data_IF_862690143795
#
_entry.id   IF_862690143795
#
_cell.length_a   1.000
_cell.length_b   1.000
_cell.length_c   1.000
_cell.angle_alpha   90.00
_cell.angle_beta   90.00
_cell.angle_gamma   90.00
#
_symmetry.space_group_name_H-M   'P 1'
#
loop_
_entity.id
_entity.type
_entity.pdbx_description
1 polymer ?
#
# COMPACT_ATOMS: atom_id res chain seq x y z
N UNK A 1 -6.83 -8.01 -20.98
CA UNK A 1 -8.00 -8.37 -20.10
C UNK A 1 -7.62 -7.96 -18.59
N UNK A 2 -6.63 -7.78 -18.35
CA UNK A 2 -5.98 -7.89 -16.60
C UNK A 2 -6.62 -6.16 -16.47
N UNK A 3 -6.64 -4.92 -17.31
CA UNK A 3 -7.11 -3.83 -16.71
C UNK A 3 -8.15 -3.56 -16.55
N UNK A 4 -9.41 -4.63 -16.95
CA UNK A 4 -11.00 -4.93 -17.03
C UNK A 4 -11.22 -5.09 -15.62
N UNK A 5 -10.54 -6.62 -15.68
CA UNK A 5 -10.84 -6.73 -14.06
C UNK A 5 -10.13 -5.92 -12.65
N UNK A 6 -8.84 -5.04 -12.74
CA UNK A 6 -8.81 -3.87 -11.95
C UNK A 6 -10.08 -3.68 -11.86
N UNK A 7 -10.97 -2.55 -12.94
CA UNK A 7 -11.54 -1.74 -12.76
C UNK A 7 -12.87 -1.93 -11.90
N UNK A 8 -13.11 -3.58 -12.48
CA UNK A 8 -15.06 -4.41 -12.00
C UNK A 8 -14.26 -4.70 -10.39
N UNK A 9 -13.22 -4.81 -10.11
CA UNK A 9 -12.51 -4.66 -8.45
C UNK A 9 -12.89 -3.67 -7.47
N UNK A 10 -12.45 -2.25 -8.17
CA UNK A 10 -12.31 -1.31 -7.71
C UNK A 10 -14.07 -0.89 -7.46
N UNK A 11 -14.96 -0.88 -9.00
CA UNK A 11 -16.20 -0.22 -8.21
C UNK A 11 -17.06 -1.49 -7.62
N UNK A 12 -16.97 -2.77 -7.39
CA UNK A 12 -17.31 -3.15 -6.26
C UNK A 12 -16.72 -2.70 -4.88
N UNK A 13 -15.70 -2.53 -4.36
CA UNK A 13 -14.92 -1.41 -3.48
C UNK A 13 -15.51 -0.11 -3.69
N UNK A 14 -16.21 0.35 -4.21
CA UNK A 14 -17.12 1.47 -3.91
C UNK A 14 -18.09 0.82 -3.25
N UNK A 15 -19.15 0.25 -3.92
CA UNK A 15 -20.12 -0.30 -3.06
C UNK A 15 -19.71 -0.73 -1.48
N UNK A 16 -18.99 -1.57 -1.66
CA UNK A 16 -18.50 -1.84 -0.46
C UNK A 16 -17.75 -0.97 0.71
N UNK A 17 -17.23 0.05 0.15
CA UNK A 17 -16.74 0.89 0.59
C UNK A 17 -17.95 2.21 1.50
N UNK A 18 -19.07 2.20 0.97
CA UNK A 18 -20.08 3.33 0.91
C UNK A 18 -20.57 2.43 2.36
N UNK A 19 -21.15 1.16 2.36
CA UNK A 19 -21.70 0.27 3.26
C UNK A 19 -20.69 0.69 4.66
N UNK A 20 -19.74 0.33 4.61
CA UNK A 20 -18.66 0.51 5.85
C UNK A 20 -18.14 2.05 6.73
N UNK A 21 -18.72 3.00 5.45
CA UNK A 21 -18.38 4.53 5.84
C UNK A 21 -19.70 5.71 5.85
N UNK A 22 -20.88 4.52 6.12
CA UNK A 22 -22.06 5.13 6.07
C UNK A 22 -23.10 5.74 7.70
N UNK A 23 -21.88 4.98 8.83
CA UNK A 23 -22.44 5.67 9.91
C UNK A 23 -21.64 6.65 10.52
N UNK A 24 -20.50 7.14 10.32
CA UNK A 24 -19.85 8.51 11.36
C UNK A 24 -18.76 9.42 10.14
N UNK A 25 -19.49 9.63 9.11
CA UNK A 25 -18.54 11.24 8.69
C UNK A 25 -19.65 12.17 8.94
N UNK A 26 -19.65 12.78 10.09
CA UNK A 26 -20.32 14.41 9.46
C UNK A 26 -19.29 15.16 8.75
N UNK A 27 -19.77 15.27 7.79
CA UNK A 27 -19.49 16.89 6.91
C UNK A 27 -18.21 17.31 6.55
N UNK A 28 -17.47 16.42 5.88
CA UNK A 28 -16.66 17.47 4.98
C UNK A 28 -16.45 16.93 3.95
N UNK A 29 -17.35 17.54 2.49
CA UNK A 29 -17.54 18.00 1.04
C UNK A 29 -16.56 17.80 0.34
N UNK A 30 -15.27 17.19 0.74
CA UNK A 30 -14.21 17.17 0.67
C UNK A 30 -13.34 15.62 -0.71
N UNK A 31 -12.65 15.84 -1.56
CA UNK A 31 -12.59 14.64 -2.26
C UNK A 31 -11.47 13.65 -0.84
N UNK A 32 -12.02 12.33 -1.30
CA UNK A 32 -10.70 11.51 -0.40
C UNK A 32 -10.08 11.49 -1.20
N UNK A 33 -8.57 11.42 -0.10
CA UNK A 33 -7.18 11.63 -0.18
C UNK A 33 -6.65 10.10 0.07
N UNK A 34 -6.02 9.54 -0.25
CA UNK A 34 -5.13 8.50 -0.67
C UNK A 34 -3.43 8.12 -1.09
N UNK A 35 -2.82 8.12 0.29
CA UNK A 35 -1.42 7.87 0.01
C UNK A 35 -0.94 6.72 0.47
N UNK A 36 -0.14 6.57 -1.68
CA UNK A 36 0.46 5.35 -2.34
C UNK A 36 1.70 6.04 -1.20
N UNK A 37 2.32 4.65 -0.91
CA UNK A 37 3.90 4.26 -0.27
C UNK A 37 4.77 3.15 -1.44
N UNK A 38 5.44 3.71 -2.33
CA UNK A 38 6.41 2.81 -3.29
C UNK A 38 7.37 2.58 -2.06
N UNK A 39 7.75 1.50 -1.78
CA UNK A 39 8.65 0.92 -0.83
C UNK A 39 9.87 0.85 -1.38
N UNK A 40 11.02 1.42 -0.81
CA UNK A 40 12.45 1.88 -0.82
C UNK A 40 12.60 2.76 -2.15
N UNK A 41 13.97 2.87 -2.62
CA UNK A 41 13.96 3.75 -3.37
C UNK A 41 15.75 4.02 -3.52
N UNK A 42 16.12 5.03 -4.46
CA UNK A 42 17.38 5.01 -4.16
C UNK A 42 18.80 4.01 -4.29
N UNK A 43 19.49 4.43 -3.27
CA UNK A 43 20.35 3.60 -2.97
C UNK A 43 19.58 2.04 -2.30
N UNK A 44 18.65 1.98 -1.77
CA UNK A 44 17.77 0.55 -1.48
C UNK A 44 17.18 0.27 -2.35
N UNK A 45 17.85 -0.96 -3.01
CA UNK A 45 16.84 -1.46 -3.70
C UNK A 45 15.76 -2.82 -3.60
N UNK A 46 15.73 -2.42 -2.52
CA UNK A 46 14.51 -3.70 -1.40
C UNK A 46 15.31 -5.02 -2.08
N UNK A 47 14.54 -6.09 -1.71
CA UNK A 47 14.58 -7.46 -2.52
C UNK A 47 15.37 -7.63 -4.05
N UNK A 48 16.21 -8.11 -4.53
CA UNK A 48 16.13 -8.76 -6.18
C UNK A 48 15.99 -9.76 -6.25
N UNK A 49 15.82 -9.97 -7.54
CA UNK A 49 14.92 -11.46 -8.02
C UNK A 49 15.91 -11.96 -8.42
N UNK A 50 15.69 -13.43 -8.91
CA UNK A 50 16.36 -14.34 -9.46
C UNK A 50 16.89 -13.85 -10.54
N UNK A 51 15.96 -12.55 -11.51
CA UNK A 51 16.52 -12.01 -12.75
C UNK A 51 16.97 -10.83 -12.72
N UNK A 52 17.29 -10.37 -11.48
CA UNK A 52 18.25 -9.30 -11.31
C UNK A 52 16.72 -7.76 -11.16
N UNK A 53 15.59 -8.38 -11.32
CA UNK A 53 14.78 -7.27 -10.67
C UNK A 53 14.80 -6.98 -9.42
N UNK A 54 14.63 -5.36 -9.24
CA UNK A 54 14.67 -4.80 -8.22
C UNK A 54 13.06 -4.84 -7.70
N UNK A 55 12.67 -4.72 -6.28
CA UNK A 55 11.92 -4.61 -5.82
C UNK A 55 11.50 -2.98 -5.73
N UNK A 56 12.25 -2.14 -5.57
CA UNK A 56 11.75 -0.75 -5.85
C UNK A 56 11.29 -0.24 -7.27
N UNK A 57 11.97 -0.84 -8.14
CA UNK A 57 11.31 -0.45 -9.63
C UNK A 57 9.68 -1.32 -9.50
N UNK A 58 9.87 -2.28 -9.07
CA UNK A 58 8.36 -2.83 -8.94
C UNK A 58 7.19 -2.23 -8.21
N UNK A 59 7.58 -1.63 -7.23
CA UNK A 59 6.64 -1.16 -6.17
C UNK A 59 6.48 0.63 -7.13
N UNK A 60 7.51 1.15 -7.62
CA UNK A 60 7.19 1.88 -8.40
C UNK A 60 6.29 1.79 -9.32
N UNK A 61 6.19 1.14 -10.15
CA UNK A 61 5.71 0.92 -11.28
C UNK A 61 4.19 0.54 -10.81
N UNK A 62 4.08 -0.25 -9.64
CA UNK A 62 2.33 -1.30 -9.07
C UNK A 62 1.71 0.22 -8.83
N UNK A 63 2.65 1.06 -7.83
CA UNK A 63 1.99 2.51 -7.27
C UNK A 63 1.84 3.31 -8.46
N UNK A 64 1.78 3.25 -9.52
CA UNK A 64 1.94 4.38 -10.69
C UNK A 64 0.66 4.10 -10.93
N UNK A 65 0.67 2.58 -11.46
CA UNK A 65 -0.67 1.85 -11.65
C UNK A 65 -2.18 2.15 -10.57
N UNK A 66 -1.80 2.35 -9.69
CA UNK A 66 -2.92 2.02 -8.79
C UNK A 66 -2.69 3.60 -8.76
N UNK A 67 -2.53 4.41 -8.66
CA UNK A 67 -2.48 5.85 -8.75
C UNK A 67 -3.27 6.50 -9.50
N UNK A 68 -3.06 5.82 -11.12
CA UNK A 68 -3.62 6.79 -12.12
C UNK A 68 -5.61 6.01 -11.77
N UNK A 69 -5.21 4.65 -11.62
CA UNK A 69 -6.67 4.22 -12.07
C UNK A 69 -7.78 4.34 -10.35
N UNK A 70 -7.19 5.05 -9.06
CA UNK A 70 -7.85 6.07 -7.83
C UNK A 70 -8.45 7.25 -8.60
N UNK A 71 -7.08 8.18 -9.53
CA UNK A 71 -7.35 9.30 -9.70
C UNK A 71 -8.27 9.44 -10.76
N UNK A 72 -8.84 8.57 -11.75
CA UNK A 72 -9.71 7.96 -12.65
C UNK A 72 -10.77 7.75 -12.10
N UNK A 73 -11.54 7.85 -10.18
CA UNK A 73 -12.28 7.74 -9.90
C UNK A 73 -12.81 8.68 -8.97
N UNK A 74 -11.91 9.78 -9.17
CA UNK A 74 -11.93 11.38 -8.06
C UNK A 74 -11.44 11.15 -7.11
N UNK A 75 -10.32 10.15 -6.53
CA UNK A 75 -9.74 10.40 -5.29
C UNK A 75 -7.97 11.05 -5.85
N UNK A 76 -7.98 12.11 -4.42
CA UNK A 76 -6.32 12.59 -4.20
C UNK A 76 -5.35 11.63 -4.55
N UNK A 77 -4.64 11.37 -4.99
CA UNK A 77 -3.41 10.46 -4.73
C UNK A 77 -2.51 11.38 -4.26
N UNK A 78 -1.49 10.98 -3.48
CA UNK A 78 -0.24 11.35 -2.37
C UNK A 78 0.88 10.09 -2.95
N UNK A 79 1.55 10.48 -3.58
CA UNK A 79 2.84 9.39 -3.62
C UNK A 79 4.08 9.54 -2.61
N UNK A 80 4.54 8.74 -1.89
CA UNK A 80 5.41 9.37 -1.27
C UNK A 80 6.68 9.50 -2.18
N UNK A 81 6.67 9.06 -3.03
CA UNK A 81 7.85 9.12 -4.51
C UNK A 81 7.29 8.89 -5.32
N UNK A 82 8.04 9.10 -6.74
CA UNK A 82 7.48 9.45 -7.83
C UNK A 82 8.58 8.81 -8.90
N UNK A 83 9.87 8.95 -8.40
CA UNK A 83 10.91 8.51 -9.62
C UNK A 83 11.82 7.28 -8.27
N UNK A 84 12.78 6.94 -8.85
CA UNK A 84 13.87 6.06 -8.34
C UNK A 84 14.66 6.66 -7.43
N UNK A 85 13.95 7.47 -6.49
CA UNK A 85 14.89 8.50 -5.14
C UNK A 85 14.77 7.72 -3.84
N UNK A 86 15.66 8.17 -3.49
CA UNK A 86 15.40 7.92 -1.39
C UNK A 86 14.88 9.24 -0.97
N UNK A 87 14.20 8.95 -0.06
CA UNK A 87 13.57 10.05 0.84
C UNK A 87 14.73 10.78 1.71
N UNK A 88 16.31 10.84 1.63
CA UNK A 88 17.16 11.09 2.45
C UNK A 88 17.76 12.22 1.88
N UNK A 89 19.01 12.50 2.49
CA UNK A 89 19.75 13.66 2.24
C UNK A 89 21.43 12.56 1.67
N UNK A 90 21.98 13.40 1.06
CA UNK A 90 23.05 12.27 0.69
C UNK A 90 24.38 12.22 1.66
N UNK A 91 24.73 13.34 2.60
CA UNK A 91 25.27 13.06 3.52
C UNK A 91 24.44 12.59 5.33
N UNK A 92 23.65 11.76 5.05
CA UNK A 92 23.18 11.46 5.89
C UNK A 92 23.65 9.87 6.16
N UNK A 93 23.59 9.93 8.12
CA UNK A 93 24.62 8.85 8.61
C UNK A 93 23.43 7.64 8.83
N UNK A 94 22.31 7.85 8.53
CA UNK A 94 21.75 6.96 8.60
C UNK A 94 19.95 7.10 7.40
N UNK A 95 20.60 6.93 6.07
CA UNK A 95 19.96 6.99 4.99
C UNK A 95 18.46 6.51 5.17
N UNK A 96 18.14 5.10 5.32
CA UNK A 96 17.39 4.47 5.78
C UNK A 96 16.29 4.54 6.47
N UNK A 97 16.82 5.37 7.81
CA UNK A 97 15.86 5.58 8.75
C UNK A 97 15.49 7.43 8.77
N UNK A 98 16.22 7.84 8.11
CA UNK A 98 15.70 9.17 7.23
C UNK A 98 14.33 9.14 6.24
N UNK A 99 14.61 7.65 5.41
CA UNK A 99 13.86 8.07 4.31
C UNK A 99 12.46 7.39 5.08
N UNK A 100 12.73 6.69 5.68
CA UNK A 100 11.12 6.41 6.75
C UNK A 100 10.92 7.38 7.28
N UNK A 101 11.55 8.23 7.98
CA UNK A 101 11.07 8.99 8.93
C UNK A 101 10.20 10.50 8.32
N UNK A 102 10.85 10.20 6.57
CA UNK A 102 10.40 11.05 5.88
C UNK A 102 9.06 10.88 5.29
N UNK A 103 8.98 9.41 4.86
CA UNK A 103 7.62 8.67 4.64
C UNK A 103 6.64 9.39 5.36
N UNK A 104 6.97 9.08 7.00
CA UNK A 104 5.97 9.13 7.83
C UNK A 104 5.45 10.59 7.95
N UNK A 105 6.67 11.31 7.59
CA UNK A 105 6.24 12.82 7.54
C UNK A 105 5.21 12.95 6.43
N UNK A 106 5.47 12.68 5.33
CA UNK A 106 4.34 13.12 4.38
C UNK A 106 3.21 12.06 4.48
N UNK A 107 2.66 11.03 5.22
CA UNK A 107 1.67 10.73 5.62
C UNK A 107 1.08 11.65 6.66
N UNK A 108 1.61 11.97 7.57
CA UNK A 108 0.84 12.99 8.70
C UNK A 108 0.46 14.01 8.36
N UNK A 109 1.21 14.54 7.23
CA UNK A 109 1.33 16.01 6.93
C UNK A 109 0.07 16.67 6.26
N UNK A 110 -0.02 15.39 5.35
CA UNK A 110 -1.34 14.75 4.55
C UNK A 110 -2.63 14.55 4.76
N UNK A 111 -2.70 14.11 5.87
CA UNK A 111 -3.41 13.51 6.77
C UNK A 111 -4.63 12.62 6.17
N UNK A 112 -4.08 11.58 4.89
CA UNK A 112 -5.48 10.91 4.28
C UNK A 112 -6.28 10.09 4.95
N UNK A 113 -7.16 10.03 4.30
CA UNK A 113 -8.62 8.62 4.19
C UNK A 113 -8.12 7.28 4.86
N UNK A 114 -7.10 7.07 3.39
CA UNK A 114 -5.99 5.82 3.53
C UNK A 114 -4.39 5.86 3.06
N UNK A 115 -3.86 4.85 3.43
CA UNK A 115 -2.41 4.79 2.97
C UNK A 115 -2.13 3.44 2.73
N UNK A 116 -1.56 3.34 1.27
CA UNK A 116 -1.37 1.96 0.76
C UNK A 116 0.35 1.74 0.81
N UNK A 117 1.03 0.92 1.50
CA UNK A 117 2.24 1.05 1.00
C UNK A 117 2.06 -0.35 0.28
N UNK A 118 3.32 -0.29 -0.72
CA UNK A 118 3.60 -1.56 -1.68
C UNK A 118 4.66 -1.90 -1.78
N UNK A 119 4.83 -3.34 -1.29
CA UNK A 119 6.21 -4.19 -1.34
C UNK A 119 6.34 -5.74 -1.92
N UNK A 120 7.47 -5.92 -2.31
CA UNK A 120 7.01 -7.42 -2.70
C UNK A 120 7.99 -8.15 -1.53
N UNK A 121 7.30 -9.36 -1.70
CA UNK A 121 8.13 -10.52 -0.55
C UNK A 121 9.23 -11.25 -1.37
N UNK A 122 9.65 -11.61 -0.63
CA UNK A 122 10.76 -12.87 -0.81
C UNK A 122 10.57 -14.12 0.63
N UNK A 123 10.87 -14.82 0.01
CA UNK A 123 10.99 -16.09 0.23
C UNK A 123 11.57 -17.33 0.01
N UNK A 124 12.62 -18.05 0.49
CA UNK A 124 13.91 -18.58 0.18
C UNK A 124 12.88 -20.27 -0.54
N UNK A 125 11.61 -20.46 -0.37
CA UNK A 125 11.02 -21.19 -0.86
C UNK A 125 9.90 -20.84 -1.69
N UNK A 126 9.89 -21.50 -3.00
CA UNK A 126 9.71 -21.43 -4.20
C UNK A 126 7.47 -21.54 -4.20
N UNK A 127 7.92 -22.37 -3.45
CA UNK A 127 6.38 -22.75 -3.35
C UNK A 127 4.87 -21.75 -2.57
N UNK A 128 5.58 -20.61 -1.69
CA UNK A 128 5.11 -20.15 -1.11
C UNK A 128 4.95 -18.57 -1.40
N UNK A 129 3.96 -18.55 -2.44
CA UNK A 129 3.81 -17.56 -3.44
C UNK A 129 2.16 -16.63 -3.00
N UNK A 130 1.40 -15.82 -3.63
CA UNK A 130 0.62 -15.04 -3.43
C UNK A 130 0.68 -13.99 -2.54
N UNK A 131 0.10 -12.64 -2.85
CA UNK A 131 0.15 -11.74 -2.18
C UNK A 131 -0.61 -11.53 -0.81
N UNK A 132 -0.16 -10.93 -0.01
CA UNK A 132 -0.60 -10.89 1.21
C UNK A 132 -0.59 -9.65 1.93
N UNK A 133 -1.76 -8.96 2.68
CA UNK A 133 -2.38 -7.85 3.11
C UNK A 133 -1.84 -7.90 4.58
N UNK A 134 -1.24 -6.35 4.97
CA UNK A 134 -0.84 -6.44 6.78
C UNK A 134 -1.38 -5.19 7.15
N UNK A 135 -2.07 -5.12 7.89
CA UNK A 135 -2.14 -3.91 8.90
C UNK A 135 -1.54 -3.98 9.68
N UNK A 136 -2.07 -2.71 10.83
CA UNK A 136 -1.66 -2.13 12.24
C UNK A 136 -2.41 -3.19 13.12
N UNK A 137 -2.19 -3.58 14.31
CA UNK A 137 -3.13 -4.81 14.72
C UNK A 137 -4.38 -4.15 15.70
N UNK A 138 -3.95 -2.98 15.94
CA UNK A 138 -5.32 -1.99 16.69
C UNK A 138 -6.17 -1.28 16.00
N UNK A 139 -5.75 -1.84 14.89
CA UNK A 139 -6.67 -0.32 13.42
C UNK A 139 -8.12 -1.44 13.63
N UNK A 140 -9.27 -1.34 13.28
CA UNK A 140 -10.32 -1.92 13.05
C UNK A 140 -10.80 -1.95 11.42
N UNK A 141 -10.27 -0.03 11.28
CA UNK A 141 -10.93 0.20 9.48
C UNK A 141 -9.78 0.08 9.30
N UNK A 142 -8.62 -0.32 9.25
CA UNK A 142 -7.43 -1.30 8.73
C UNK A 142 -7.60 -2.18 8.42
N UNK A 143 -7.98 -2.90 9.45
CA UNK A 143 -8.24 -4.42 9.33
C UNK A 143 -9.33 -4.82 8.00
N UNK A 144 -9.94 -4.14 8.32
CA UNK A 144 -11.82 -4.48 7.41
C UNK A 144 -11.49 -4.21 5.77
N UNK A 145 -10.46 -3.14 6.05
CA UNK A 145 -9.94 -2.99 4.44
C UNK A 145 -8.53 -3.85 3.63
N UNK A 146 -7.74 -4.37 5.10
CA UNK A 146 -6.94 -5.49 4.47
C UNK A 146 -7.46 -6.48 4.19
N UNK A 147 -8.98 -6.85 4.88
CA UNK A 147 -9.48 -8.20 4.56
C UNK A 147 -10.22 -8.28 3.26
N UNK A 148 -10.71 -6.75 2.78
CA UNK A 148 -11.40 -6.37 1.74
C UNK A 148 -10.59 -6.50 0.57
N UNK A 149 -9.62 -6.12 1.00
CA UNK A 149 -8.26 -6.06 -0.53
C UNK A 149 -7.95 -7.65 -0.19
N UNK A 150 -7.22 -8.58 0.06
CA UNK A 150 -6.80 -9.25 0.73
C UNK A 150 -7.71 -10.31 -0.57
N UNK A 151 -9.54 -10.61 -0.13
CA UNK A 151 -10.41 -11.16 -0.62
C UNK A 151 -10.43 -11.08 -2.06
N UNK A 152 -10.27 -9.78 -2.37
CA UNK A 152 -10.10 -9.68 -4.39
C UNK A 152 -8.76 -9.82 -5.03
N UNK A 153 -7.82 -9.73 -4.41
CA UNK A 153 -6.77 -10.39 -4.47
C UNK A 153 -6.74 -11.86 -4.40
N UNK A 154 -7.37 -12.79 -3.94
CA UNK A 154 -7.41 -14.15 -4.34
C UNK A 154 -8.83 -13.93 -5.33
N UNK A 155 -9.54 -13.33 -5.33
CA UNK A 155 -10.69 -13.63 -6.22
C UNK A 155 -10.91 -13.31 -7.31
N UNK A 156 -9.55 -12.34 -7.65
CA UNK A 156 -9.38 -11.86 -9.48
C UNK A 156 -7.73 -11.92 -9.31
N UNK A 157 -7.16 -12.04 -8.80
CA UNK A 157 -5.63 -12.16 -9.27
C UNK A 157 -4.63 -13.55 -9.29
N UNK A 158 -5.07 -13.85 -7.99
CA UNK A 158 -4.52 -15.39 -8.02
C UNK A 158 -5.42 -16.60 -6.65
N UNK A 159 -6.44 -17.24 -7.55
CA UNK A 159 -7.60 -17.99 -6.56
C UNK A 159 -6.79 -19.14 -5.96
N UNK A 160 -5.49 -19.44 -5.88
CA UNK A 160 -4.74 -20.83 -5.47
C UNK A 160 -3.83 -20.05 -4.01
N UNK A 161 -3.79 -18.34 -3.83
CA UNK A 161 -3.64 -18.02 -2.64
C UNK A 161 -4.41 -18.26 -1.73
N UNK A 162 -3.51 -18.79 -0.67
CA UNK A 162 -4.50 -19.00 0.75
C UNK A 162 -3.63 -18.23 1.89
N UNK A 163 -3.62 -17.26 1.73
CA UNK A 163 -2.87 -16.18 2.51
C UNK A 163 -4.43 -15.31 2.76
N UNK A 164 -4.15 -14.95 4.05
CA UNK A 164 -4.86 -13.86 4.74
C UNK A 164 -4.67 -12.45 5.03
N UNK A 165 -5.21 -11.64 5.29
CA UNK A 165 -4.47 -10.42 6.14
C UNK A 165 -4.42 -10.59 7.14
N UNK A 166 -3.12 -10.25 7.49
CA UNK A 166 -2.31 -10.35 9.17
C UNK A 166 -2.02 -9.03 9.57
N UNK A 167 -2.18 -9.21 11.10
CA UNK A 167 -1.94 -8.35 11.49
C UNK A 167 -0.56 -7.93 12.22
N UNK A 168 0.12 -6.52 11.97
CA UNK A 168 1.56 -6.66 11.92
C UNK A 168 1.91 -5.39 13.09
N UNK A 169 2.66 -5.27 14.15
CA UNK A 169 3.10 -4.04 14.82
C UNK A 169 4.75 -3.60 14.62
N UNK A 170 5.07 -4.51 13.95
CA UNK A 170 7.15 -4.18 13.38
C UNK A 170 7.30 -2.99 12.55
N UNK A 171 5.98 -3.12 11.23
CA UNK A 171 6.41 -2.28 10.13
C UNK A 171 6.53 -0.94 10.65
N UNK A 172 7.42 0.06 10.09
CA UNK A 172 7.58 1.16 10.79
C UNK A 172 6.44 2.31 10.56
N UNK A 173 6.45 2.25 9.08
CA UNK A 173 5.14 2.87 8.68
C UNK A 173 3.75 2.64 9.20
N UNK A 174 3.49 1.44 9.46
CA UNK A 174 2.09 0.90 10.53
C UNK A 174 1.82 1.75 11.58
N UNK A 175 3.32 1.50 12.20
CA UNK A 175 3.30 1.95 13.87
C UNK A 175 3.27 3.77 14.01
N UNK A 176 4.21 4.33 13.14
CA UNK A 176 4.15 5.55 13.21
C UNK A 176 3.46 6.46 12.96
N UNK A 177 2.78 6.31 11.79
CA UNK A 177 1.53 7.70 11.13
C UNK A 177 0.43 7.36 12.22
N UNK A 178 -0.18 9.12 12.27
CA UNK A 178 -1.13 9.36 13.03
C UNK A 178 -2.17 8.80 12.66
N UNK A 179 -2.49 8.61 11.12
CA UNK A 179 -4.02 8.28 10.45
C UNK A 179 -4.03 6.83 11.12
N UNK A 180 -3.74 5.90 11.87
CA UNK A 180 -3.44 4.96 12.41
C UNK A 180 -4.95 4.20 11.87
N UNK A 181 -6.01 4.80 11.97
CA UNK A 181 -7.15 4.06 11.56
C UNK A 181 -7.13 3.51 10.32
N UNK A 182 -6.76 3.54 9.37
CA UNK A 182 -6.94 3.08 8.45
C UNK A 182 -5.91 2.65 6.83
N UNK A 183 -4.93 1.98 7.92
CA UNK A 183 -3.41 1.59 6.77
C UNK A 183 -3.69 0.62 6.56
N UNK A 184 -3.20 0.23 5.24
CA UNK A 184 -2.80 -1.25 5.14
C UNK A 184 -1.67 -1.28 4.08
N UNK A 185 -0.47 -2.36 4.56
CA UNK A 185 0.71 -2.54 3.53
C UNK A 185 0.61 -3.91 2.89
N UNK A 186 0.80 -3.29 1.46
CA UNK A 186 0.59 -4.81 0.62
C UNK A 186 2.05 -5.50 0.19
N UNK A 187 1.93 -6.39 0.61
CA UNK A 187 3.33 -7.29 0.15
C UNK A 187 2.54 -8.08 -1.33
N UNK A 188 3.44 -8.01 -2.62
CA UNK A 188 3.43 -9.39 -3.58
C UNK A 188 4.52 -9.85 -3.30
N UNK A 189 4.20 -11.27 -3.30
CA UNK A 189 5.48 -12.37 -3.58
C UNK A 189 6.19 -12.18 -5.10
N UNK A 190 7.37 -12.50 -5.26
CA UNK A 190 8.04 -12.10 -6.16
C UNK A 190 8.84 -13.31 -6.20
#
# INVERSE_FOLDING_TARGET
MSVLMILCAFALAERGWQQTLGEHVTGNSGKKCVVIDAGHGGNDPGKIGVDDSREKDLNLVIADKVKRILEQQDIDVIMTRETDTGLYEEDASNKKVQDLKKRVSIINENQPDCVISIHQNSYHEEYVHGAQVFYYGTSEPGKALAELIQKKMIDYVDPENRRQAKANESYYILKKNKCAHRHCRMRIPV
#
